data_IF_574562237094
#
_entry.id   IF_574562237094
#
_cell.length_a   1.000
_cell.length_b   1.000
_cell.length_c   1.000
_cell.angle_alpha   90.00
_cell.angle_beta   90.00
_cell.angle_gamma   90.00
#
_symmetry.space_group_name_H-M   'P 1'
#
loop_
_entity.id
_entity.type
_entity.pdbx_description
1 polymer ?
#
# COMPACT_ATOMS: atom_id res chain seq x y z
N UNK A 1 -42.56 41.13 44.00
CA UNK A 1 -42.38 41.62 42.85
C UNK A 1 -41.53 42.96 42.63
N UNK A 2 -40.65 43.10 42.60
CA UNK A 2 -39.86 43.40 41.63
C UNK A 2 -39.97 44.54 40.68
N UNK A 3 -38.71 45.55 40.22
CA UNK A 3 -37.76 45.43 40.47
C UNK A 3 -36.90 46.95 40.71
N UNK A 4 -35.69 46.13 40.38
CA UNK A 4 -34.38 47.61 40.80
C UNK A 4 -33.14 46.89 39.78
N UNK A 5 -33.58 47.73 38.88
CA UNK A 5 -32.00 47.83 37.57
C UNK A 5 -31.46 49.00 37.82
N UNK A 6 -29.89 48.91 37.87
CA UNK A 6 -28.83 49.51 38.46
C UNK A 6 -28.15 48.76 37.63
N UNK A 7 -26.74 49.56 36.67
CA UNK A 7 -25.68 49.85 36.40
C UNK A 7 -24.38 48.44 35.91
N UNK A 8 -24.13 48.44 35.40
CA UNK A 8 -22.71 48.19 34.60
C UNK A 8 -21.07 47.76 35.28
N UNK A 9 -21.01 46.73 35.43
CA UNK A 9 -19.46 46.44 35.63
C UNK A 9 -18.95 45.50 34.28
N UNK A 10 -18.11 45.73 34.00
CA UNK A 10 -17.27 45.31 32.53
C UNK A 10 -16.33 44.04 33.48
N UNK A 11 -16.36 42.86 33.12
CA UNK A 11 -15.27 41.82 33.34
C UNK A 11 -14.36 40.92 32.42
N UNK A 12 -13.87 41.38 31.41
CA UNK A 12 -12.98 41.20 30.75
C UNK A 12 -12.22 39.61 31.78
N UNK A 13 -12.25 38.66 31.48
CA UNK A 13 -11.58 37.67 32.08
C UNK A 13 -10.56 37.38 30.71
N UNK A 14 -9.06 37.62 31.18
CA UNK A 14 -8.26 37.55 30.33
C UNK A 14 -7.76 36.27 30.33
N UNK A 15 -8.35 34.96 30.01
CA UNK A 15 -7.92 33.45 30.19
C UNK A 15 -6.25 33.57 29.61
N UNK A 16 -5.16 32.84 30.47
CA UNK A 16 -3.80 33.23 30.31
C UNK A 16 -3.62 31.82 29.12
N UNK A 17 -2.86 32.36 28.04
CA UNK A 17 -2.43 31.76 26.86
C UNK A 17 -2.56 29.91 27.29
N UNK A 18 -2.87 29.39 26.35
CA UNK A 18 -2.53 28.16 26.65
C UNK A 18 -1.19 27.76 26.06
N UNK A 19 -0.54 26.87 26.99
CA UNK A 19 0.91 26.51 26.48
C UNK A 19 0.92 25.83 25.31
N UNK A 20 0.80 26.01 24.28
CA UNK A 20 0.81 25.30 22.79
C UNK A 20 1.92 24.96 22.93
N UNK A 21 1.60 23.32 23.30
CA UNK A 21 2.78 22.01 23.09
C UNK A 21 3.67 22.66 21.34
N UNK A 22 4.82 23.31 21.60
CA UNK A 22 5.62 23.15 20.65
C UNK A 22 5.44 22.21 19.62
N UNK A 23 4.52 21.88 18.46
CA UNK A 23 4.81 20.87 18.14
C UNK A 23 6.68 20.51 16.97
N UNK A 24 6.84 19.10 17.01
CA UNK A 24 8.18 18.86 16.65
C UNK A 24 8.57 19.90 15.06
N UNK A 25 10.06 20.77 15.37
CA UNK A 25 10.41 21.27 14.16
C UNK A 25 9.81 20.85 12.93
N UNK A 26 9.47 21.13 12.07
CA UNK A 26 8.52 21.05 10.91
C UNK A 26 9.98 21.23 9.64
N UNK A 27 10.17 20.08 9.08
CA UNK A 27 11.36 19.32 8.09
C UNK A 27 10.72 19.83 7.02
N UNK A 28 11.43 21.12 6.80
CA UNK A 28 11.61 21.85 5.72
C UNK A 28 10.16 22.34 4.91
N UNK A 29 10.03 23.01 5.27
CA UNK A 29 8.85 24.59 4.42
C UNK A 29 7.72 23.77 3.63
N UNK A 30 7.63 22.38 3.75
CA UNK A 30 6.24 21.89 2.99
C UNK A 30 4.93 22.51 3.53
N UNK A 31 3.86 22.15 2.21
CA UNK A 31 2.57 22.43 2.67
C UNK A 31 2.38 20.92 3.27
N UNK A 32 1.70 21.52 4.36
CA UNK A 32 0.90 19.72 5.35
C UNK A 32 0.20 18.90 4.35
N UNK A 33 -0.12 18.80 3.36
CA UNK A 33 -0.97 17.54 2.47
C UNK A 33 0.40 16.95 2.04
N UNK A 34 1.08 17.33 1.38
CA UNK A 34 2.48 16.58 0.74
C UNK A 34 3.03 15.38 1.90
N UNK A 35 3.08 16.44 2.85
CA UNK A 35 3.77 15.84 4.61
C UNK A 35 2.63 14.79 5.02
N UNK A 36 1.27 15.09 4.81
CA UNK A 36 0.74 13.71 5.68
C UNK A 36 0.48 12.52 4.38
N UNK A 37 0.42 13.03 3.22
CA UNK A 37 0.81 11.91 2.10
C UNK A 37 2.23 11.05 2.00
N UNK A 38 3.57 11.71 2.65
CA UNK A 38 4.56 11.06 3.26
C UNK A 38 4.39 10.33 4.02
N UNK A 39 3.31 10.55 5.18
CA UNK A 39 3.70 9.92 6.57
C UNK A 39 2.84 8.69 6.21
N UNK A 40 1.78 8.73 5.56
CA UNK A 40 0.88 7.67 5.25
C UNK A 40 1.76 6.42 4.07
N UNK A 41 2.27 6.55 3.19
CA UNK A 41 3.08 6.67 2.67
C UNK A 41 4.09 5.46 3.20
N UNK A 42 5.09 6.04 3.98
CA UNK A 42 6.13 5.19 4.95
C UNK A 42 5.30 4.40 5.69
N UNK A 43 4.07 4.58 6.66
CA UNK A 43 3.73 3.86 7.29
C UNK A 43 3.28 2.70 6.46
N UNK A 44 2.60 2.24 5.38
CA UNK A 44 2.37 1.83 4.63
C UNK A 44 3.32 0.58 4.48
N UNK A 45 4.12 1.58 3.31
CA UNK A 45 5.86 0.81 3.29
C UNK A 45 6.81 0.21 3.79
N UNK A 46 6.79 1.01 4.79
CA UNK A 46 8.28 0.98 5.62
C UNK A 46 7.81 0.91 7.24
N UNK A 47 7.39 0.25 7.48
CA UNK A 47 6.34 -0.34 8.88
C UNK A 47 8.05 -0.48 9.78
N UNK A 48 7.81 0.55 10.61
CA UNK A 48 8.74 0.33 12.31
C UNK A 48 7.96 -0.57 13.35
N UNK A 49 9.28 -1.69 13.52
CA UNK A 49 8.54 -2.36 14.89
C UNK A 49 8.35 -1.59 16.08
N UNK A 50 9.08 -0.17 16.49
CA UNK A 50 8.41 0.40 17.56
C UNK A 50 6.70 0.78 17.69
N UNK A 51 6.90 0.00 18.29
CA UNK A 51 5.16 0.63 19.20
C UNK A 51 5.06 1.84 19.90
N UNK A 52 6.24 3.00 19.60
CA UNK A 52 6.05 3.71 20.07
C UNK A 52 6.61 4.85 18.44
N UNK A 53 5.81 5.48 18.47
CA UNK A 53 5.59 7.07 17.27
C UNK A 53 6.67 8.09 17.46
N UNK A 54 7.62 7.92 17.73
CA UNK A 54 9.57 8.57 17.85
C UNK A 54 9.32 9.64 16.31
N UNK A 55 8.89 11.04 17.09
CA UNK A 55 8.77 11.74 15.27
C UNK A 55 10.19 11.53 15.03
N UNK A 56 11.42 10.58 15.39
CA UNK A 56 12.35 10.10 14.88
C UNK A 56 12.36 9.37 13.78
N UNK A 57 10.99 8.61 13.96
CA UNK A 57 11.02 7.24 13.47
C UNK A 57 10.73 7.61 11.35
N UNK A 58 9.94 8.78 11.23
CA UNK A 58 9.90 9.24 9.57
C UNK A 58 11.01 9.42 9.12
N UNK A 59 12.39 10.14 9.77
CA UNK A 59 13.44 10.43 9.27
C UNK A 59 13.82 8.75 8.98
N UNK A 60 14.31 7.96 9.72
CA UNK A 60 14.95 6.69 9.54
C UNK A 60 13.96 6.31 8.32
N UNK A 61 12.49 6.07 8.47
CA UNK A 61 11.42 5.29 7.54
C UNK A 61 11.88 6.10 6.32
N UNK A 62 12.22 7.27 6.24
CA UNK A 62 12.66 8.00 4.90
C UNK A 62 14.26 8.03 4.13
N UNK A 63 14.82 7.81 5.08
CA UNK A 63 16.26 6.88 5.13
C UNK A 63 16.66 5.58 4.37
N UNK A 64 15.40 4.53 4.88
CA UNK A 64 15.37 3.39 4.33
C UNK A 64 14.36 3.35 3.12
N UNK A 65 13.34 4.07 2.62
CA UNK A 65 12.83 4.54 1.24
C UNK A 65 13.96 4.92 0.61
N UNK A 66 14.60 5.55 0.74
CA UNK A 66 15.89 6.31 -0.07
C UNK A 66 16.49 5.47 -0.60
N UNK A 67 17.14 4.85 0.55
CA UNK A 67 17.82 3.52 -0.08
C UNK A 67 17.49 2.47 -0.79
N UNK A 68 16.19 2.18 -0.51
CA UNK A 68 15.24 1.25 -1.12
C UNK A 68 14.75 1.57 -3.17
N UNK A 69 14.93 2.69 -3.22
CA UNK A 69 14.93 3.19 -4.12
C UNK A 69 16.77 4.03 -4.47
N UNK A 70 17.23 3.56 -4.43
CA UNK A 70 18.66 4.05 -5.05
C UNK A 70 18.97 5.64 -5.40
N UNK A 71 18.19 6.31 -4.01
CA UNK A 71 18.42 7.64 -4.42
C UNK A 71 19.21 7.70 -3.02
N UNK A 72 19.53 9.32 -3.04
CA UNK A 72 20.54 9.47 -1.74
C UNK A 72 20.21 10.15 -0.40
N UNK A 73 20.64 9.50 0.75
CA UNK A 73 19.99 8.96 1.65
C UNK A 73 20.51 10.08 2.52
N UNK A 74 19.25 11.09 2.33
CA UNK A 74 19.28 12.81 3.25
C UNK A 74 18.09 12.91 4.62
N UNK A 75 17.34 11.69 4.81
CA UNK A 75 16.57 12.04 5.62
C UNK A 75 15.50 12.95 5.53
N UNK A 76 15.59 13.45 4.17
CA UNK A 76 14.64 14.89 4.06
C UNK A 76 13.48 14.68 2.68
N UNK A 77 12.32 14.66 3.17
CA UNK A 77 11.11 14.89 1.98
C UNK A 77 11.59 16.25 1.40
N UNK A 78 11.59 15.98 0.41
CA UNK A 78 11.64 16.91 -1.33
C UNK A 78 10.48 16.37 -2.55
N UNK A 79 10.65 17.72 -2.75
CA UNK A 79 9.36 17.81 -4.25
C UNK A 79 9.48 16.29 -4.94
N UNK A 80 10.61 16.00 -5.60
CA UNK A 80 11.35 14.87 -6.01
C UNK A 80 10.82 13.63 -5.62
N UNK A 81 10.92 13.69 -4.01
CA UNK A 81 10.88 12.00 -3.28
C UNK A 81 9.14 12.20 -3.22
N UNK A 82 8.27 13.16 -3.49
CA UNK A 82 6.74 13.24 -2.99
C UNK A 82 6.48 12.44 -4.81
N UNK A 83 7.39 13.27 -5.46
CA UNK A 83 7.29 12.66 -7.35
C UNK A 83 7.10 11.62 -7.32
N UNK A 84 7.97 10.56 -6.22
CA UNK A 84 8.29 9.18 -6.33
C UNK A 84 7.40 8.65 -5.67
N UNK A 85 7.10 9.03 -4.52
CA UNK A 85 5.93 8.65 -3.90
C UNK A 85 4.23 8.28 -4.18
N UNK A 86 4.19 9.21 -5.48
CA UNK A 86 2.75 9.25 -6.38
C UNK A 86 3.04 8.31 -7.24
N UNK A 87 4.03 7.58 -7.45
CA UNK A 87 4.08 6.81 -8.63
C UNK A 87 2.95 5.36 -8.62
N UNK A 88 2.21 4.97 -9.35
CA UNK A 88 1.70 4.06 -8.74
C UNK A 88 2.79 2.23 -8.38
N UNK A 89 2.06 1.82 -7.90
CA UNK A 89 3.35 0.72 -7.19
C UNK A 89 2.71 -0.52 -7.13
N UNK A 90 3.16 -1.64 -6.19
CA UNK A 90 3.08 -2.92 -5.30
C UNK A 90 2.32 -2.51 -4.15
N UNK A 91 1.18 -2.94 -3.55
CA UNK A 91 0.42 -2.90 -1.94
C UNK A 91 1.68 -3.43 -1.30
N UNK A 92 2.52 -4.43 -1.50
CA UNK A 92 3.37 -5.25 -0.60
C UNK A 92 4.44 -4.01 -0.08
N UNK A 93 4.65 -4.44 1.60
CA UNK A 93 5.94 -3.18 1.90
C UNK A 93 7.23 -3.48 1.78
N UNK A 94 8.20 -2.84 1.23
CA UNK A 94 9.53 -2.73 0.78
C UNK A 94 10.75 -3.26 1.59
N UNK A 95 10.32 -2.61 3.20
CA UNK A 95 11.18 -3.24 4.22
C UNK A 95 11.00 -4.25 4.81
N UNK A 96 9.88 -4.64 4.43
CA UNK A 96 9.64 -6.52 4.89
C UNK A 96 10.74 -7.36 4.14
N UNK A 97 11.67 -7.40 5.71
CA UNK A 97 12.70 -8.15 5.45
C UNK A 97 11.77 -9.84 5.22
N UNK A 98 12.10 -10.73 4.36
CA UNK A 98 11.41 -11.83 4.22
C UNK A 98 11.54 -12.70 5.48
N UNK A 99 11.95 -12.00 6.74
CA UNK A 99 11.54 -11.97 7.91
C UNK A 99 10.45 -11.62 8.83
N UNK A 100 9.15 -10.97 8.15
CA UNK A 100 8.05 -10.96 8.98
C UNK A 100 7.58 -11.97 8.48
N UNK A 101 7.88 -13.59 7.84
CA UNK A 101 7.75 -14.73 8.11
C UNK A 101 8.50 -15.20 8.50
N UNK A 102 8.84 -15.55 9.98
CA UNK A 102 9.73 -16.69 10.70
C UNK A 102 9.95 -17.77 10.06
N UNK A 103 9.28 -18.15 9.15
CA UNK A 103 9.55 -19.39 8.13
C UNK A 103 9.70 -19.13 7.28
N UNK A 104 9.68 -17.97 6.35
CA UNK A 104 10.18 -18.28 4.87
C UNK A 104 9.25 -18.69 3.83
N UNK A 105 7.77 -18.45 4.34
CA UNK A 105 6.94 -19.36 3.45
C UNK A 105 7.03 -19.50 1.91
N UNK A 106 7.05 -21.09 1.77
CA UNK A 106 6.84 -21.19 0.76
C UNK A 106 5.79 -22.66 0.18
N UNK A 107 5.38 -22.70 -0.89
CA UNK A 107 5.14 -23.92 -1.33
C UNK A 107 5.16 -24.74 -1.64
N UNK A 108 4.43 -25.98 -0.55
CA UNK A 108 5.22 -27.44 0.03
C UNK A 108 4.92 -28.06 -1.39
N UNK A 109 3.52 -28.02 -2.23
CA UNK A 109 4.08 -29.11 -3.24
C UNK A 109 4.46 -27.89 -4.46
N UNK A 110 4.58 -28.97 -5.80
CA UNK A 110 5.05 -28.82 -7.27
C UNK A 110 3.94 -28.21 -7.55
N UNK A 111 3.03 -28.63 -7.66
CA UNK A 111 1.80 -28.09 -8.06
C UNK A 111 0.64 -27.10 -7.44
N UNK A 112 0.77 -25.88 -7.69
CA UNK A 112 -0.11 -24.95 -6.83
C UNK A 112 -1.22 -24.59 -7.50
N UNK A 113 -2.37 -24.60 -7.36
CA UNK A 113 -3.59 -24.44 -7.90
C UNK A 113 -3.71 -22.79 -7.47
N UNK A 114 -4.59 -22.17 -8.47
CA UNK A 114 -5.23 -20.90 -8.13
C UNK A 114 -6.55 -20.90 -8.99
N UNK A 115 -7.20 -19.80 -8.89
CA UNK A 115 -8.47 -19.58 -9.38
C UNK A 115 -8.97 -17.89 -9.02
N UNK A 116 -9.87 -17.56 -10.27
CA UNK A 116 -9.84 -15.87 -10.34
C UNK A 116 -11.51 -16.16 -9.96
N UNK A 117 -11.94 -15.47 -8.75
CA UNK A 117 -12.88 -15.35 -8.25
C UNK A 117 -13.82 -14.03 -8.66
N UNK A 118 -12.98 -12.90 -8.95
CA UNK A 118 -13.80 -11.74 -9.53
C UNK A 118 -13.06 -11.46 -10.69
N UNK A 119 -13.50 -10.02 -11.55
CA UNK A 119 -12.92 -10.05 -12.72
C UNK A 119 -13.03 -8.59 -12.92
N UNK A 120 -11.84 -7.68 -13.58
CA UNK A 120 -12.17 -6.41 -13.65
C UNK A 120 -13.64 -6.41 -14.68
N UNK A 121 -13.85 -5.01 -15.05
CA UNK A 121 -14.85 -4.40 -16.18
C UNK A 121 -14.17 -3.95 -17.27
N UNK A 122 -12.93 -3.65 -16.90
CA UNK A 122 -12.30 -3.14 -18.36
C UNK A 122 -11.85 -3.95 -19.71
N UNK A 123 -11.63 -5.55 -18.82
CA UNK A 123 -11.12 -6.19 -19.69
C UNK A 123 -11.90 -7.64 -19.87
N UNK A 124 -12.52 -8.31 -20.86
CA UNK A 124 -12.86 -9.48 -21.24
C UNK A 124 -12.25 -10.53 -20.21
N UNK A 125 -13.49 -11.21 -19.26
CA UNK A 125 -12.87 -12.05 -18.14
C UNK A 125 -12.03 -13.48 -19.66
N UNK A 126 -11.67 -13.69 -20.89
CA UNK A 126 -11.08 -14.50 -21.18
C UNK A 126 -9.54 -13.81 -21.65
N UNK A 127 -9.63 -12.56 -21.71
CA UNK A 127 -8.08 -11.66 -21.62
C UNK A 127 -7.60 -11.91 -20.25
N UNK A 128 -8.30 -11.54 -18.93
CA UNK A 128 -7.75 -11.91 -17.97
C UNK A 128 -7.37 -13.12 -17.40
N UNK A 129 -8.05 -14.39 -17.80
CA UNK A 129 -7.41 -15.61 -18.16
C UNK A 129 -6.28 -15.83 -18.45
N UNK A 130 -6.16 -15.28 -20.11
CA UNK A 130 -4.85 -15.27 -20.52
C UNK A 130 -3.89 -14.67 -20.15
N UNK A 131 -4.39 -13.34 -19.53
CA UNK A 131 -2.91 -12.58 -18.40
C UNK A 131 -2.47 -13.24 -17.50
N UNK A 132 -3.68 -13.97 -16.49
CA UNK A 132 -2.98 -14.54 -15.42
C UNK A 132 -2.07 -16.19 -15.49
N UNK A 133 -2.60 -16.76 -16.76
CA UNK A 133 -1.97 -17.85 -16.76
C UNK A 133 -0.73 -17.71 -17.51
N UNK A 134 -0.38 -16.38 -18.49
CA UNK A 134 0.42 -16.48 -18.99
C UNK A 134 2.05 -15.44 -17.83
N UNK A 135 1.50 -14.57 -16.19
CA UNK A 135 1.74 -14.22 -15.47
C UNK A 135 2.79 -15.49 -14.98
N UNK A 136 1.62 -16.54 -14.77
CA UNK A 136 2.18 -18.14 -14.08
C UNK A 136 3.43 -18.45 -14.71
N UNK A 137 2.88 -18.59 -16.27
CA UNK A 137 4.09 -19.19 -16.82
C UNK A 137 5.20 -18.37 -17.14
N UNK A 138 5.62 -17.56 -16.77
CA UNK A 138 6.47 -16.69 -16.18
C UNK A 138 7.54 -17.41 -15.08
N UNK A 139 7.04 -17.28 -14.10
CA UNK A 139 7.27 -18.08 -13.10
C UNK A 139 7.44 -19.56 -13.04
N UNK A 140 6.52 -20.16 -13.79
CA UNK A 140 7.14 -21.42 -14.04
C UNK A 140 8.36 -22.66 -14.73
N UNK A 141 8.82 -21.19 -15.67
CA UNK A 141 10.06 -21.51 -16.50
C UNK A 141 11.13 -21.31 -15.59
N UNK A 142 11.34 -20.73 -14.74
CA UNK A 142 12.16 -20.40 -13.70
C UNK A 142 12.76 -20.93 -12.30
N UNK A 143 11.41 -21.72 -11.71
CA UNK A 143 10.65 -22.41 -10.59
C UNK A 143 10.78 -23.67 -10.96
N UNK A 144 11.18 -24.58 -10.13
CA UNK A 144 10.56 -26.20 -10.14
C UNK A 144 8.86 -26.17 -9.93
N UNK A 145 8.13 -25.37 -10.12
CA UNK A 145 6.33 -24.78 -10.18
C UNK A 145 5.70 -24.95 -11.31
N UNK A 146 4.79 -25.78 -10.55
CA UNK A 146 3.69 -25.23 -11.93
C UNK A 146 2.44 -24.73 -11.41
N UNK A 147 1.50 -24.41 -12.25
CA UNK A 147 0.52 -23.89 -11.79
C UNK A 147 -0.70 -24.00 -12.27
N UNK A 148 -1.67 -24.66 -11.83
CA UNK A 148 -2.91 -24.97 -12.25
C UNK A 148 -4.32 -24.73 -11.86
N UNK A 149 -5.19 -23.57 -13.25
CA UNK A 149 -6.22 -23.40 -13.12
C UNK A 149 -7.07 -24.61 -12.12
N UNK A 150 -8.19 -23.86 -11.11
CA UNK A 150 -8.95 -24.55 -10.99
C UNK A 150 -10.81 -23.76 -10.95
N UNK A 151 -11.62 -24.59 -11.30
CA UNK A 151 -12.79 -23.81 -11.58
C UNK A 151 -13.69 -23.71 -10.29
N UNK A 152 -13.38 -24.54 -9.18
CA UNK A 152 -14.13 -24.86 -7.90
C UNK A 152 -13.62 -24.67 -6.94
N UNK A 153 -14.38 -24.25 -5.84
CA UNK A 153 -13.53 -24.98 -4.51
C UNK A 153 -12.51 -24.00 -4.62
N UNK A 154 -11.76 -24.09 -2.86
CA UNK A 154 -10.33 -23.25 -2.57
C UNK A 154 -9.19 -23.56 -3.60
N UNK A 155 -8.67 -22.60 -3.78
CA UNK A 155 -7.31 -23.03 -4.35
C UNK A 155 -6.04 -22.63 -3.49
N UNK A 156 -4.98 -22.61 -3.70
CA UNK A 156 -3.61 -22.38 -3.08
C UNK A 156 -3.29 -20.86 -3.45
N UNK A 157 -3.99 -20.12 -4.81
CA UNK A 157 -3.71 -18.74 -4.76
C UNK A 157 -5.34 -18.67 -5.00
N UNK A 158 -6.05 -17.76 -4.58
CA UNK A 158 -7.53 -16.72 -4.73
C UNK A 158 -7.28 -15.48 -5.58
N UNK A 159 -7.53 -14.98 -6.10
CA UNK A 159 -7.28 -14.20 -7.42
C UNK A 159 -8.56 -13.06 -7.04
N UNK A 160 -8.55 -11.99 -6.80
CA UNK A 160 -9.63 -11.14 -7.08
C UNK A 160 -9.54 -9.61 -7.21
N UNK A 161 -10.34 -8.92 -7.98
CA UNK A 161 -10.45 -7.63 -7.98
C UNK A 161 -11.67 -7.32 -7.30
N UNK A 162 -11.04 -5.71 -6.68
CA UNK A 162 -11.66 -5.13 -5.37
C UNK A 162 -11.15 -3.76 -4.72
N UNK A 163 -12.33 -3.22 -4.49
CA UNK A 163 -12.16 -1.77 -3.98
C UNK A 163 -12.03 -1.93 -2.50
N UNK A 164 -11.37 -0.22 -1.75
CA UNK A 164 -11.36 0.14 -0.24
C UNK A 164 -11.46 -1.29 0.42
N UNK A 165 -12.13 -1.53 1.54
CA UNK A 165 -11.70 -2.40 2.46
C UNK A 165 -12.80 -3.72 1.26
N UNK A 166 -11.43 -4.82 1.32
CA UNK A 166 -12.01 -6.03 0.57
C UNK A 166 -11.84 -7.14 1.58
N UNK A 167 -11.86 -7.33 2.57
CA UNK A 167 -12.01 -8.55 3.81
C UNK A 167 -10.01 -8.91 3.80
N UNK A 168 -9.27 -8.16 4.04
CA UNK A 168 -8.09 -8.31 4.63
C UNK A 168 -7.56 -7.24 5.51
N UNK A 169 -6.74 -6.83 6.08
CA UNK A 169 -6.43 -5.86 6.63
C UNK A 169 -6.02 -4.74 5.30
N UNK A 170 -5.61 -4.87 4.51
CA UNK A 170 -5.23 -3.96 3.52
C UNK A 170 -5.30 -3.27 2.78
N UNK A 171 -6.45 -2.42 3.00
CA UNK A 171 -7.30 -1.28 1.63
C UNK A 171 -6.76 -1.30 1.02
N UNK A 172 -7.84 -0.48 -0.42
CA UNK A 172 -7.15 0.12 -1.76
C UNK A 172 -7.26 1.29 -1.25
N UNK A 173 -6.47 2.12 -1.99
CA UNK A 173 -6.34 3.62 -1.96
C UNK A 173 -7.11 4.42 -2.92
N UNK A 174 -7.93 3.58 -3.94
CA UNK A 174 -8.51 3.83 -5.03
C UNK A 174 -7.67 4.39 -6.18
N UNK A 175 -7.85 5.07 -7.40
CA UNK A 175 -6.77 5.45 -8.35
C UNK A 175 -5.40 5.70 -8.21
N UNK A 176 -4.70 5.13 -8.54
CA UNK A 176 -3.07 5.31 -8.64
C UNK A 176 -2.22 4.88 -7.86
N UNK A 177 -2.34 4.86 -6.74
CA UNK A 177 -0.99 4.69 -6.40
C UNK A 177 -0.96 3.00 -5.88
N UNK A 178 -1.82 2.47 -4.91
CA UNK A 178 -1.61 1.30 -4.63
C UNK A 178 -2.28 0.04 -5.96
N UNK A 179 -1.55 -0.61 -6.88
CA UNK A 179 -2.17 -1.17 -7.56
C UNK A 179 -2.60 -2.68 -7.33
N UNK A 180 -1.77 -3.52 -6.42
CA UNK A 180 -2.32 -4.42 -6.27
C UNK A 180 -1.23 -4.62 -5.03
N UNK A 181 -1.82 -6.37 -3.96
CA UNK A 181 -1.08 -6.84 -3.23
C UNK A 181 -1.22 -8.61 -3.31
N UNK A 182 -0.44 -9.35 -2.38
CA UNK A 182 -0.31 -10.57 -2.53
C UNK A 182 0.18 -10.92 -0.84
N UNK A 183 -0.32 -12.19 -0.38
CA UNK A 183 0.09 -12.89 0.48
C UNK A 183 0.87 -13.92 0.31
N UNK A 184 1.99 -13.86 1.22
CA UNK A 184 2.80 -14.94 1.10
C UNK A 184 1.95 -16.57 1.20
N UNK A 185 2.82 -17.30 0.73
CA UNK A 185 2.13 -18.64 0.73
C UNK A 185 1.99 -19.16 2.38
N UNK A 186 0.64 -19.57 2.28
CA UNK A 186 0.06 -20.22 3.96
C UNK A 186 -1.33 -20.61 3.79
N UNK A 187 -1.71 -21.09 4.56
CA UNK A 187 -3.58 -21.34 4.81
C UNK A 187 -4.21 -20.00 4.61
N UNK A 188 -5.89 -20.18 4.44
CA UNK A 188 -6.42 -19.07 4.75
C UNK A 188 -6.04 -17.84 3.74
N UNK A 189 -5.75 -16.81 3.51
CA UNK A 189 -5.44 -15.39 2.71
C UNK A 189 -4.07 -15.99 2.16
N UNK A 190 -3.48 -17.18 2.66
CA UNK A 190 -1.83 -16.89 1.98
C UNK A 190 -1.65 -17.64 0.76
N UNK A 191 -1.12 -16.83 0.11
CA UNK A 191 -0.79 -16.64 -1.46
C UNK A 191 -1.92 -16.24 -2.55
N UNK A 192 -3.20 -15.86 -1.66
CA UNK A 192 -3.86 -14.95 -2.29
C UNK A 192 -3.02 -13.57 -2.91
N UNK A 193 -3.93 -12.88 -3.92
CA UNK A 193 -3.91 -11.85 -4.90
C UNK A 193 -4.37 -11.05 -5.11
N UNK A 194 -4.68 -9.93 -5.02
CA UNK A 194 -6.11 -8.77 -5.13
C UNK A 194 -5.24 -7.76 -5.74
N UNK A 195 -6.07 -7.31 -6.67
CA UNK A 195 -5.96 -5.88 -7.24
C UNK A 195 -7.46 -4.71 -7.20
N UNK A 196 -6.43 -3.84 -7.66
CA UNK A 196 -7.68 -3.04 -7.05
C UNK A 196 -8.21 -2.46 -8.37
N UNK A 197 -9.64 -2.50 -8.60
CA UNK A 197 -10.51 -2.45 -9.57
C UNK A 197 -11.41 -0.89 -9.15
N UNK A 198 -10.64 -0.01 -8.75
CA UNK A 198 -10.55 1.50 -9.50
C UNK A 198 -9.56 1.81 -10.21
N UNK A 199 -8.62 0.72 -10.38
CA UNK A 199 -7.47 0.81 -11.08
C UNK A 199 -7.96 1.09 -13.10
N UNK A 200 -7.31 1.40 -13.69
CA UNK A 200 -7.60 1.10 -14.91
C UNK A 200 -6.38 0.26 -15.91
N UNK A 201 -7.38 -1.35 -15.53
CA UNK A 201 -6.47 -2.18 -16.16
C UNK A 201 -6.67 -2.47 -18.12
N UNK A 202 -5.44 -2.49 -18.29
CA UNK A 202 -5.03 -3.33 -19.51
C UNK A 202 -4.73 -4.00 -20.09
N UNK A 203 -4.86 -5.15 -21.26
CA UNK A 203 -4.19 -5.59 -21.96
C UNK A 203 -2.61 -5.17 -22.74
N UNK A 204 -1.44 -5.35 -22.55
CA UNK A 204 -0.29 -4.07 -23.25
C UNK A 204 -0.29 -3.90 -24.36
N UNK A 205 -1.65 -4.34 -25.11
CA UNK A 205 -1.86 -3.73 -26.83
C UNK A 205 -2.41 -2.40 -26.65
N UNK A 206 -2.87 -1.46 -25.59
CA UNK A 206 -3.66 -0.53 -24.75
C UNK A 206 -2.34 0.96 -24.91
N UNK A 207 -2.24 1.54 -25.69
CA UNK A 207 -1.05 2.63 -25.20
C UNK A 207 -1.77 3.33 -24.36
N UNK A 208 -0.87 3.51 -23.29
CA UNK A 208 -1.38 4.75 -22.10
C UNK A 208 -0.55 3.99 -20.76
N UNK A 209 -0.95 5.08 -19.82
CA UNK A 209 -0.78 5.03 -18.56
C UNK A 209 -1.78 3.82 -17.50
N UNK A 210 -1.80 2.48 -17.82
CA UNK A 210 -2.82 1.97 -17.44
C UNK A 210 -1.78 0.76 -16.63
N UNK A 211 -2.62 0.09 -15.57
CA UNK A 211 -2.18 -1.02 -15.09
C UNK A 211 -1.99 -2.15 -15.41
N UNK A 212 -0.70 -3.48 -15.45
CA UNK A 212 -1.13 -4.26 -16.14
C UNK A 212 -0.56 -5.14 -14.77
N UNK A 213 -1.86 -6.30 -15.37
CA UNK A 213 -1.67 -7.20 -14.64
C UNK A 213 -0.16 -8.15 -15.22
N UNK A 214 0.80 -8.40 -14.64
CA UNK A 214 2.27 -8.46 -15.27
C UNK A 214 3.05 -8.93 -13.71
N UNK A 215 3.52 -10.19 -14.03
CA UNK A 215 4.45 -10.27 -12.73
C UNK A 215 5.55 -9.13 -13.30
N UNK A 216 5.51 -8.36 -12.03
CA UNK A 216 6.68 -7.29 -12.55
C UNK A 216 7.40 -8.15 -11.44
N UNK A 217 8.81 -8.64 -12.43
CA UNK A 217 10.02 -9.44 -11.46
C UNK A 217 10.40 -7.48 -11.47
N UNK A 218 10.60 -7.28 -10.20
CA UNK A 218 11.78 -6.61 -9.91
C UNK A 218 12.75 -7.71 -9.47
N UNK A 219 14.46 -7.03 -9.74
CA UNK A 219 14.83 -7.70 -9.90
C UNK A 219 15.31 -7.85 -8.36
N UNK A 220 15.96 -8.53 -7.70
CA UNK A 220 16.18 -9.05 -6.78
C UNK A 220 18.05 -8.88 -6.56
#
# INVERSE_FOLDING_TARGET
MQLAVLTVLYAVSVLPGTLALQLPQKAGGMSELPWEQAQDYLKRFYPSDSKIRDPNSLEVELKQMQKFFHLPITGTLSSHIIEIMRKPRCGVPDVAEYSLFPDRPKWTSRVVTYRIMSYTRDLPHVIVNQLVAKAFNVWSKEIPLSFKRVSWGIADIMIGFARGAHGDPDPFDGPGNTLAHAFAPGPGLGGDAHFDEDERWTDASSIGTASQISSTTYPF
#
